data_IF_864200602683
#
_entry.id   IF_864200602683
#
_cell.length_a   1.000
_cell.length_b   1.000
_cell.length_c   1.000
_cell.angle_alpha   90.00
_cell.angle_beta   90.00
_cell.angle_gamma   90.00
#
_symmetry.space_group_name_H-M   'P 1'
#
loop_
_entity.id
_entity.type
_entity.pdbx_description
1 polymer ?
#
# COMPACT_ATOMS: atom_id res chain seq x y z
N UNK A 1 14.25 9.37 -17.51
CA UNK A 1 14.28 7.56 -17.32
C UNK A 1 13.54 6.97 -17.08
N UNK A 2 12.99 6.40 -17.74
CA UNK A 2 11.71 5.06 -17.76
C UNK A 2 11.88 4.01 -16.78
N UNK A 3 10.86 4.33 -15.58
CA UNK A 3 11.01 3.65 -14.71
C UNK A 3 10.49 2.40 -15.19
N UNK A 4 11.19 0.78 -15.25
CA UNK A 4 10.80 -0.23 -15.75
C UNK A 4 9.46 -0.74 -14.82
N UNK A 5 8.62 -0.89 -15.19
CA UNK A 5 7.39 -2.17 -14.60
C UNK A 5 8.07 -2.61 -13.66
N UNK A 6 7.59 -2.17 -12.56
CA UNK A 6 8.26 -3.47 -11.23
C UNK A 6 7.60 -4.74 -11.18
N UNK A 7 7.96 -6.01 -11.04
CA UNK A 7 7.47 -7.32 -11.03
C UNK A 7 6.46 -7.38 -9.76
N UNK A 8 5.36 -7.27 -9.88
CA UNK A 8 4.40 -7.63 -8.66
C UNK A 8 3.91 -8.95 -8.62
N UNK A 9 4.25 -9.38 -7.27
CA UNK A 9 4.09 -11.14 -7.06
C UNK A 9 2.13 -10.82 -7.40
N UNK A 10 1.87 -12.18 -8.06
CA UNK A 10 0.79 -12.26 -8.02
C UNK A 10 -0.63 -12.40 -7.16
N UNK A 11 0.30 -13.23 -5.91
CA UNK A 11 -0.02 -13.05 -4.50
C UNK A 11 -0.44 -11.75 -3.77
N UNK A 12 0.29 -10.74 -3.91
CA UNK A 12 -0.24 -9.80 -3.53
C UNK A 12 -0.90 -8.48 -4.19
N UNK A 13 -1.29 -8.83 -5.62
CA UNK A 13 -2.43 -8.47 -5.93
C UNK A 13 -3.44 -8.71 -5.77
N UNK A 14 -3.76 -9.88 -5.63
CA UNK A 14 -4.96 -11.24 -4.99
C UNK A 14 -5.20 -10.57 -3.55
N UNK A 15 -4.18 -10.44 -2.94
CA UNK A 15 -4.21 -9.88 -1.23
C UNK A 15 -4.97 -8.86 -1.10
N UNK A 16 -4.30 -7.71 -2.11
CA UNK A 16 -5.09 -6.44 -1.91
C UNK A 16 -6.53 -6.00 -2.74
N UNK A 17 -6.86 -7.34 -3.59
CA UNK A 17 -8.29 -7.20 -4.15
C UNK A 17 -8.92 -7.96 -2.45
N UNK A 18 -8.97 -8.66 -2.56
CA UNK A 18 -9.82 -9.56 -1.69
C UNK A 18 -10.00 -8.64 -0.20
N UNK A 19 -8.94 -7.86 0.30
CA UNK A 19 -8.64 -6.99 1.76
C UNK A 19 -8.24 -6.07 1.70
N UNK A 20 -8.50 -4.86 0.23
CA UNK A 20 -7.82 -3.74 0.48
C UNK A 20 -6.83 -3.35 1.32
N UNK A 21 -6.93 -2.03 1.99
CA UNK A 21 -6.12 -1.64 3.40
C UNK A 21 -5.85 -2.94 3.84
N UNK A 22 -6.57 -4.25 4.92
CA UNK A 22 -6.14 -4.99 5.38
C UNK A 22 -4.89 -5.75 4.86
N UNK A 23 -4.75 -5.50 4.01
CA UNK A 23 -3.71 -6.86 2.79
C UNK A 23 -2.26 -6.65 3.80
N UNK A 24 -1.87 -5.50 3.78
CA UNK A 24 -0.39 -5.01 4.43
C UNK A 24 -0.48 -6.04 5.94
N UNK A 25 -1.42 -5.62 6.82
CA UNK A 25 -1.37 -6.60 7.62
C UNK A 25 -1.43 -7.68 7.76
N UNK A 26 -2.08 -8.15 7.14
CA UNK A 26 -2.55 -9.52 6.76
C UNK A 26 -0.93 -10.71 6.57
N UNK A 27 -0.30 -10.29 5.53
CA UNK A 27 0.71 -10.21 4.75
C UNK A 27 2.14 -10.22 5.91
N UNK A 28 1.75 -8.93 6.94
CA UNK A 28 2.86 -8.73 8.12
C UNK A 28 2.43 -9.88 9.15
N UNK A 29 1.29 -10.25 9.27
CA UNK A 29 1.25 -11.31 10.00
C UNK A 29 1.94 -12.86 9.86
N UNK A 30 1.44 -13.34 8.51
CA UNK A 30 2.71 -14.39 7.75
C UNK A 30 3.81 -14.16 7.85
N UNK A 31 4.49 -13.01 7.70
CA UNK A 31 5.89 -13.42 8.01
C UNK A 31 5.87 -13.12 9.27
N UNK A 32 5.36 -12.77 10.23
CA UNK A 32 5.94 -12.72 11.42
C UNK A 32 6.13 -14.23 12.02
N UNK A 33 4.57 -14.86 11.64
CA UNK A 33 4.34 -16.49 11.74
C UNK A 33 5.35 -17.00 11.35
N UNK A 34 5.98 -16.93 10.12
CA UNK A 34 7.17 -17.85 9.18
C UNK A 34 8.30 -17.23 10.06
N UNK A 35 8.53 -15.69 10.65
CA UNK A 35 9.88 -16.25 11.10
C UNK A 35 9.96 -16.83 12.60
N UNK A 36 8.65 -16.32 13.31
CA UNK A 36 8.30 -17.33 14.65
C UNK A 36 8.70 -18.78 14.46
N UNK A 37 8.21 -19.41 13.12
CA UNK A 37 8.44 -20.67 12.89
C UNK A 37 9.75 -21.32 12.48
N UNK A 38 10.77 -20.29 12.12
CA UNK A 38 12.21 -20.21 11.51
C UNK A 38 12.36 -20.81 10.31
N UNK A 39 11.24 -20.23 9.83
CA UNK A 39 11.09 -21.05 8.02
C UNK A 39 11.36 -19.47 7.66
N UNK A 40 12.95 -19.45 7.19
CA UNK A 40 13.44 -18.52 6.36
C UNK A 40 12.76 -18.26 5.16
N UNK A 41 12.50 -19.48 4.23
CA UNK A 41 12.00 -19.41 2.94
C UNK A 41 10.89 -18.49 2.74
N UNK A 42 10.08 -19.00 3.90
CA UNK A 42 8.25 -18.68 4.12
C UNK A 42 8.80 -17.12 4.29
N UNK A 43 9.24 -16.91 4.71
CA UNK A 43 9.73 -15.39 5.25
C UNK A 43 10.14 -14.65 4.61
N UNK A 44 10.92 -14.94 3.47
CA UNK A 44 11.74 -13.85 2.54
C UNK A 44 10.39 -14.23 1.87
N UNK A 45 9.57 -14.89 1.12
CA UNK A 45 8.58 -14.82 0.22
C UNK A 45 7.57 -14.28 1.04
N UNK A 46 6.94 -14.18 2.14
CA UNK A 46 5.64 -13.03 3.03
C UNK A 46 6.15 -11.89 3.30
N UNK A 47 7.69 -11.58 3.59
CA UNK A 47 8.34 -10.23 3.07
C UNK A 47 8.21 -9.47 1.95
N UNK A 48 8.64 -10.37 0.83
CA UNK A 48 8.49 -9.87 -0.73
C UNK A 48 7.28 -9.36 -0.58
N UNK A 49 6.20 -10.25 -0.49
CA UNK A 49 4.87 -9.84 -0.83
C UNK A 49 4.18 -8.69 -0.05
N UNK A 50 4.38 -8.61 1.49
CA UNK A 50 4.68 -7.26 1.96
C UNK A 50 5.11 -6.23 1.71
N UNK A 51 6.15 -5.97 1.09
CA UNK A 51 6.72 -4.81 0.23
C UNK A 51 5.64 -4.17 -0.91
N UNK A 52 5.26 -5.62 -2.16
CA UNK A 52 4.91 -5.50 -2.88
C UNK A 52 3.29 -4.77 -2.86
N UNK A 53 2.61 -5.11 -1.64
CA UNK A 53 1.44 -4.92 -0.94
C UNK A 53 1.65 -3.31 -0.66
N UNK A 54 2.41 -2.90 -0.22
CA UNK A 54 2.57 -1.78 0.37
C UNK A 54 2.71 -0.98 -0.42
N UNK A 55 3.40 -1.37 -1.90
CA UNK A 55 3.90 -0.34 -3.05
C UNK A 55 2.45 -0.09 -3.78
N UNK A 56 1.64 -1.18 -3.53
CA UNK A 56 0.40 -1.44 -4.17
C UNK A 56 -0.47 -0.66 -3.47
N UNK A 57 -0.96 -0.41 -2.43
CA UNK A 57 -1.72 0.47 -1.54
C UNK A 57 -0.87 1.80 -1.85
N UNK A 58 0.53 2.32 -1.27
CA UNK A 58 0.63 3.75 -1.77
C UNK A 58 0.10 3.96 -3.36
N UNK A 59 0.21 3.45 -4.09
CA UNK A 59 -0.31 3.70 -5.91
C UNK A 59 -2.05 4.11 -5.63
N UNK A 60 -2.52 3.01 -4.72
CA UNK A 60 -3.95 3.02 -4.99
C UNK A 60 -4.69 4.49 -3.99
N UNK A 61 -3.37 5.15 -3.04
CA UNK A 61 -4.02 6.68 -2.07
C UNK A 61 -4.64 7.25 -3.29
N UNK A 62 -5.78 7.72 -3.44
CA UNK A 62 -6.27 9.03 -3.92
C UNK A 62 -5.33 9.91 -3.86
N UNK A 63 -4.81 10.49 -4.36
CA UNK A 63 -3.68 11.93 -4.59
C UNK A 63 -5.46 12.74 -3.91
N UNK A 64 -4.60 13.06 -2.62
CA UNK A 64 -5.44 13.74 -1.89
C UNK A 64 -5.87 15.23 -2.95
N UNK A 65 -7.73 15.19 -2.90
CA UNK A 65 -7.64 16.06 -4.12
C UNK A 65 -7.23 17.80 -3.07
N UNK A 66 -6.48 18.45 -3.60
CA UNK A 66 -5.70 19.60 -3.00
C UNK A 66 -7.00 20.53 -3.05
N UNK A 67 -7.77 20.53 -1.74
CA UNK A 67 -9.05 21.25 -1.01
C UNK A 67 -8.67 22.68 -2.02
N UNK A 68 -9.24 23.30 -2.92
CA UNK A 68 -9.08 24.49 -3.24
C UNK A 68 -9.48 25.52 -2.29
N UNK A 69 -8.40 26.00 -1.49
CA UNK A 69 -9.40 27.33 -0.43
C UNK A 69 -10.12 27.81 -0.89
N UNK A 70 -11.20 27.89 0.18
CA UNK A 70 -12.37 28.72 -0.31
C UNK A 70 -11.72 30.17 -0.69
N UNK A 71 -11.52 30.40 -1.85
CA UNK A 71 -11.33 32.27 -2.13
C UNK A 71 -12.30 33.42 -1.01
N UNK A 72 -10.93 33.86 -0.75
CA UNK A 72 -11.21 34.78 0.46
C UNK A 72 -12.51 36.38 -0.42
N UNK A 73 -13.73 35.79 0.28
CA UNK A 73 -14.90 36.45 -0.05
C UNK A 73 -14.31 38.40 0.80
N UNK A 74 -13.96 39.15 0.14
CA UNK A 74 -14.15 40.34 1.03
C UNK A 74 -15.39 41.00 1.24
N UNK A 75 -15.33 40.68 2.71
CA UNK A 75 -17.11 41.57 2.91
C UNK A 75 -17.31 43.24 2.94
N UNK A 76 -17.41 43.57 2.15
CA UNK A 76 -17.61 45.09 1.94
C UNK A 76 -18.03 45.35 2.94
N UNK A 77 -18.32 46.82 3.75
CA UNK A 77 -18.70 47.42 5.11
C UNK A 77 -19.82 48.60 4.25
N UNK A 78 -20.84 47.70 4.75
CA UNK A 78 -22.03 49.05 4.72
C UNK A 78 -23.18 49.09 5.66
#
# INVERSE_FOLDING_TARGET
MRTLPRLIPAEAIELVDQHGAQALLIARTHLAQARDAGDEVRAARWQTVSDAVAALLETRKPDAPHTRQPENLPTEQG
#
